data_IF_782096480461
#
_entry.id   IF_782096480461
#
_cell.length_a   1.000
_cell.length_b   1.000
_cell.length_c   1.000
_cell.angle_alpha   90.00
_cell.angle_beta   90.00
_cell.angle_gamma   90.00
#
_symmetry.space_group_name_H-M   'P 1'
#
loop_
_entity.id
_entity.type
_entity.pdbx_description
1 polymer ?
#
# COMPACT_ATOMS: atom_id res chain seq x y z
N UNK A 1 3.97 -4.64 5.89
CA UNK A 1 2.97 -4.54 7.10
C UNK A 1 2.00 -4.01 7.01
N UNK A 2 0.59 -5.18 6.34
CA UNK A 2 -0.22 -4.61 5.68
C UNK A 2 -1.49 -4.02 7.31
N UNK A 3 -1.37 -3.25 7.35
CA UNK A 3 -2.26 -2.51 8.13
C UNK A 3 -3.03 -1.15 7.59
N UNK A 4 -3.97 -0.82 7.89
CA UNK A 4 -4.39 0.74 7.14
C UNK A 4 -5.08 0.06 5.85
N UNK A 5 -5.19 -0.87 5.66
CA UNK A 5 -5.80 -1.05 4.27
C UNK A 5 -7.05 -1.85 4.39
N UNK A 6 -8.28 -1.56 3.47
CA UNK A 6 -9.24 -2.10 3.70
C UNK A 6 -10.09 -2.29 2.08
N UNK A 7 -10.74 -3.19 2.09
CA UNK A 7 -11.19 -3.81 0.69
C UNK A 7 -12.62 -3.44 0.69
N UNK A 8 -12.95 -2.63 -0.46
CA UNK A 8 -14.57 -1.80 0.21
C UNK A 8 -15.27 -2.63 -1.54
N UNK A 9 -16.29 -3.61 -1.84
CA UNK A 9 -17.00 -4.04 -2.54
C UNK A 9 -18.26 -3.42 -3.41
N UNK A 10 -18.82 -2.57 -2.33
CA UNK A 10 -20.37 -1.94 -2.65
C UNK A 10 -20.05 -0.03 -1.94
N UNK A 11 -20.43 0.59 -2.70
CA UNK A 11 -20.11 2.25 -2.52
C UNK A 11 -21.01 2.45 -0.95
N UNK A 12 -21.79 1.79 -0.24
CA UNK A 12 -21.70 2.40 0.67
C UNK A 12 -21.28 1.31 1.77
N UNK A 13 -19.92 0.80 1.66
CA UNK A 13 -19.40 0.16 2.79
C UNK A 13 -18.35 1.10 2.40
N UNK A 14 -18.17 1.91 1.70
CA UNK A 14 -17.26 2.86 1.90
C UNK A 14 -16.78 3.89 3.26
N UNK A 15 -17.98 4.50 3.67
CA UNK A 15 -17.97 5.75 4.56
C UNK A 15 -17.68 4.82 5.58
N UNK A 16 -17.99 4.08 6.21
CA UNK A 16 -17.48 3.26 7.50
C UNK A 16 -16.09 2.61 7.25
N UNK A 17 -16.02 2.19 6.13
CA UNK A 17 -14.48 1.90 5.71
C UNK A 17 -13.30 2.39 5.87
N UNK A 18 -13.74 3.66 5.26
CA UNK A 18 -12.84 5.42 5.61
C UNK A 18 -12.76 5.57 6.60
N UNK A 19 -13.83 6.39 7.53
CA UNK A 19 -13.47 6.21 8.72
C UNK A 19 -12.35 5.51 9.65
N UNK A 20 -12.44 4.16 9.69
CA UNK A 20 -12.24 3.28 10.51
C UNK A 20 -10.07 2.99 10.28
N UNK A 21 -9.98 3.03 8.61
CA UNK A 21 -8.48 3.01 8.25
C UNK A 21 -8.08 4.72 8.58
N UNK A 22 -8.62 5.38 8.11
CA UNK A 22 -8.35 7.00 9.10
C UNK A 22 -8.00 6.61 10.84
N UNK A 23 -8.53 6.41 11.39
CA UNK A 23 -8.50 6.08 12.67
C UNK A 23 -7.04 5.21 12.65
N UNK A 24 -7.14 4.49 12.30
CA UNK A 24 -5.99 3.12 12.65
C UNK A 24 -4.92 4.13 12.22
N UNK A 25 -4.76 4.26 10.90
CA UNK A 25 -3.50 5.50 10.35
C UNK A 25 -2.89 6.67 11.32
N UNK A 26 -4.19 7.68 11.77
CA UNK A 26 -3.63 8.05 13.01
C UNK A 26 -3.16 7.69 14.10
N UNK A 27 -3.76 6.60 14.78
CA UNK A 27 -2.86 5.68 15.69
C UNK A 27 -2.10 4.89 15.78
N UNK A 28 -1.64 4.37 14.58
CA UNK A 28 -0.49 3.63 13.97
C UNK A 28 0.78 4.58 13.57
N UNK A 29 0.57 5.48 12.39
CA UNK A 29 1.29 6.40 12.01
C UNK A 29 1.40 7.56 12.15
N UNK A 30 0.60 8.27 12.96
CA UNK A 30 0.57 9.61 13.75
C UNK A 30 0.01 10.45 12.13
N UNK A 31 -0.76 10.17 11.46
CA UNK A 31 -1.53 10.35 10.12
C UNK A 31 -2.24 9.87 9.76
N UNK A 32 -3.33 10.39 9.55
CA UNK A 32 -4.81 10.17 9.33
C UNK A 32 -5.25 10.07 8.17
N UNK A 33 -3.97 10.35 6.91
CA UNK A 33 -4.17 10.77 5.34
C UNK A 33 -4.44 9.17 4.82
N UNK A 34 -5.59 9.23 4.13
CA UNK A 34 -5.57 8.01 3.31
C UNK A 34 -5.82 8.68 1.96
N UNK A 35 -5.90 7.16 0.73
CA UNK A 35 -6.42 6.78 -0.54
C UNK A 35 -6.85 5.91 -1.01
N UNK A 36 -7.94 5.81 -2.19
CA UNK A 36 -8.41 4.70 -2.76
C UNK A 36 -7.48 4.64 -4.17
N UNK A 37 -7.66 3.38 -3.98
CA UNK A 37 -7.35 2.19 -5.21
C UNK A 37 -7.85 1.50 -5.80
N UNK A 38 -7.84 0.95 -7.24
CA UNK A 38 -8.92 0.05 -7.72
C UNK A 38 -7.84 -1.34 -6.98
N UNK A 39 -8.80 -2.02 -6.56
CA UNK A 39 -8.55 -3.49 -5.80
C UNK A 39 -8.36 -4.47 -7.21
N UNK A 40 -6.94 -4.75 -7.54
CA UNK A 40 -6.72 -5.76 -8.26
C UNK A 40 -7.14 -6.62 -7.92
N UNK A 41 -7.55 -7.65 -8.80
CA UNK A 41 -8.56 -9.42 -8.43
C UNK A 41 -7.16 -10.38 -9.26
N UNK A 42 -7.24 -11.26 -7.97
CA UNK A 42 -5.90 -12.39 -8.33
C UNK A 42 -4.26 -11.52 -8.78
N UNK A 43 -4.27 -10.66 -7.86
CA UNK A 43 -2.79 -10.09 -8.37
C UNK A 43 -1.62 -11.28 -8.38
N UNK A 44 -0.30 -10.92 -8.90
CA UNK A 44 0.39 -11.43 -8.27
C UNK A 44 1.32 -10.08 -7.43
N UNK A 45 1.94 -10.28 -6.42
CA UNK A 45 3.06 -9.02 -5.73
C UNK A 45 4.12 -9.41 -6.15
N UNK A 46 4.95 -8.70 -7.07
CA UNK A 46 6.60 -8.31 -7.32
C UNK A 46 6.90 -7.72 -7.12
N UNK A 47 7.99 -7.77 -6.55
CA UNK A 47 9.09 -6.03 -5.82
C UNK A 47 10.30 -6.46 -6.38
N UNK A 48 10.54 -5.44 -6.87
CA UNK A 48 12.34 -5.10 -7.47
C UNK A 48 12.94 -4.28 -6.21
N UNK A 49 13.99 -5.08 -5.94
CA UNK A 49 15.13 -4.18 -5.26
C UNK A 49 16.21 -3.46 -5.74
N UNK A 50 16.10 -2.12 -5.40
CA UNK A 50 17.05 -1.23 -6.03
C UNK A 50 18.54 -0.89 -5.37
N UNK A 51 19.82 -0.39 -5.89
CA UNK A 51 20.75 0.28 -5.22
C UNK A 51 21.08 1.24 -5.98
N UNK A 52 21.32 2.29 -5.33
CA UNK A 52 21.67 3.63 -5.69
C UNK A 52 23.26 4.32 -4.90
N UNK A 53 23.94 5.11 -5.41
CA UNK A 53 24.59 5.30 -5.14
C UNK A 53 25.14 7.26 -5.55
N UNK A 54 26.00 7.98 -4.54
CA UNK A 54 25.71 9.02 -4.40
C UNK A 54 26.46 10.19 -5.67
N UNK A 55 27.19 8.93 -6.38
CA UNK A 55 27.59 9.29 -7.94
C UNK A 55 26.47 9.56 -9.23
N UNK A 56 25.44 9.05 -9.06
CA UNK A 56 24.05 8.90 -9.92
C UNK A 56 24.02 7.54 -10.25
N UNK A 57 24.84 6.53 -10.08
CA UNK A 57 24.79 5.20 -10.92
C UNK A 57 23.30 4.28 -9.41
N UNK A 58 22.38 3.77 -10.35
CA UNK A 58 21.37 2.80 -9.91
C UNK A 58 21.14 1.40 -10.94
N UNK A 59 21.22 0.77 -9.89
CA UNK A 59 20.89 -0.89 -10.34
C UNK A 59 19.45 -1.31 -9.48
N UNK A 60 19.03 -2.68 -10.68
CA UNK A 60 18.45 -2.98 -9.84
C UNK A 60 18.63 -4.62 -9.61
N UNK A 61 18.54 -5.54 -8.76
CA UNK A 61 18.52 -6.44 -8.07
C UNK A 61 17.31 -7.75 -8.54
N UNK A 62 16.90 -7.51 -9.96
CA UNK A 62 16.31 -8.21 -10.40
C UNK A 62 14.93 -8.30 -9.63
N UNK A 63 13.59 -9.24 -10.13
CA UNK A 63 12.46 -9.18 -8.92
C UNK A 63 12.05 -10.53 -7.91
N UNK A 64 11.54 -10.00 -6.58
CA UNK A 64 10.78 -11.12 -6.38
C UNK A 64 9.64 -11.47 -6.17
N UNK A 65 8.90 -12.61 -6.51
CA UNK A 65 7.29 -12.87 -6.16
C UNK A 65 7.32 -13.31 -4.44
N UNK A 66 6.17 -12.16 -4.48
CA UNK A 66 5.97 -12.36 -2.51
C UNK A 66 4.94 -12.76 -2.52
N UNK A 67 4.14 -13.19 -3.44
CA UNK A 67 2.51 -13.30 -3.89
C UNK A 67 2.17 -14.70 -2.20
#
# INVERSE_FOLDING_TARGET
GGRGMRRVETADELPPALAEAMREAGSAFGDPRVFLEQAVQRPRHVEVQILADSAGHTVHLFERDCS
#
